data_IF_424088705886
#
_entry.id   IF_424088705886
#
_cell.length_a   1.000
_cell.length_b   1.000
_cell.length_c   1.000
_cell.angle_alpha   90.00
_cell.angle_beta   90.00
_cell.angle_gamma   90.00
#
_symmetry.space_group_name_H-M   'P 1'
#
loop_
_entity.id
_entity.type
_entity.pdbx_description
1 polymer ?
#
# COMPACT_ATOMS: atom_id res chain seq x y z
N UNK A 1 -19.58 -10.01 3.56
CA UNK A 1 -19.22 -8.71 3.82
C UNK A 1 -20.04 -8.36 4.82
N UNK A 2 -19.91 -7.41 5.38
CA UNK A 2 -20.20 -6.81 6.71
C UNK A 2 -20.04 -5.37 6.27
N UNK A 3 -19.38 -4.38 5.94
CA UNK A 3 -19.56 -2.69 5.61
C UNK A 3 -20.69 -2.53 4.58
N UNK A 4 -20.93 -1.09 5.27
CA UNK A 4 -22.45 -0.26 4.72
C UNK A 4 -21.48 0.36 3.11
N UNK A 5 -20.54 0.90 3.47
CA UNK A 5 -19.51 1.70 2.41
C UNK A 5 -18.32 0.87 2.29
N UNK A 6 -17.65 0.27 1.03
CA UNK A 6 -16.49 -0.25 0.66
C UNK A 6 -15.56 0.72 -0.53
N UNK A 7 -14.29 0.96 0.03
CA UNK A 7 -13.46 1.56 -0.57
C UNK A 7 -12.01 0.34 -0.54
N UNK A 8 -11.60 1.08 -1.96
CA UNK A 8 -10.45 0.02 -1.60
C UNK A 8 -9.32 0.94 -2.37
N UNK A 9 -7.91 0.63 -2.25
CA UNK A 9 -7.08 1.56 -2.36
C UNK A 9 -6.60 0.23 -3.23
N UNK A 10 -5.62 0.50 -4.78
CA UNK A 10 -5.14 -0.09 -5.81
C UNK A 10 -3.66 0.77 -5.72
N UNK A 11 -3.08 -0.13 -6.09
CA UNK A 11 -1.35 -0.13 -6.51
C UNK A 11 -1.55 0.24 -8.13
N UNK A 12 -2.76 -0.07 -8.60
CA UNK A 12 -2.65 -0.37 -10.20
C UNK A 12 -4.54 -0.17 -10.50
N UNK A 13 -4.88 0.37 -11.95
CA UNK A 13 -5.85 0.67 -12.52
C UNK A 13 -5.75 -0.09 -13.67
N UNK A 14 -6.21 -0.87 -14.21
CA UNK A 14 -6.27 -1.83 -15.66
C UNK A 14 -7.32 -1.37 -15.78
N UNK A 15 -7.34 -2.02 -17.44
CA UNK A 15 -8.41 -2.24 -18.29
C UNK A 15 -9.78 -3.05 -17.70
N UNK A 16 -11.30 -2.89 -18.27
CA UNK A 16 -12.46 -3.41 -18.29
C UNK A 16 -11.72 -5.16 -18.60
N UNK A 17 -11.41 -4.88 -19.53
CA UNK A 17 -11.08 -6.05 -20.39
C UNK A 17 -9.96 -6.81 -20.30
N UNK A 18 -8.81 -6.58 -19.82
CA UNK A 18 -7.88 -7.04 -18.85
C UNK A 18 -8.69 -8.07 -17.38
N UNK A 19 -9.53 -7.44 -17.04
CA UNK A 19 -10.58 -8.32 -15.90
C UNK A 19 -11.55 -9.39 -16.25
N UNK A 20 -11.92 -8.42 -17.41
CA UNK A 20 -12.72 -9.68 -18.19
C UNK A 20 -12.03 -11.06 -18.97
N UNK A 21 -10.64 -11.16 -19.48
CA UNK A 21 -9.72 -12.10 -19.85
C UNK A 21 -9.99 -13.30 -18.91
N UNK A 22 -10.28 -13.05 -17.33
CA UNK A 22 -10.17 -14.06 -16.65
C UNK A 22 -10.87 -13.61 -15.58
N UNK A 23 -12.02 -13.64 -15.42
CA UNK A 23 -13.25 -13.19 -14.11
C UNK A 23 -12.71 -13.85 -12.96
N UNK A 24 -12.25 -14.88 -12.99
CA UNK A 24 -11.81 -15.67 -11.79
C UNK A 24 -11.12 -15.57 -10.50
N UNK A 25 -9.80 -14.26 -11.05
CA UNK A 25 -9.17 -13.62 -10.02
C UNK A 25 -10.11 -12.66 -9.61
N UNK A 26 -10.87 -12.29 -10.01
CA UNK A 26 -11.47 -10.98 -9.32
C UNK A 26 -12.23 -11.54 -7.82
N UNK A 27 -11.81 -11.12 -6.84
CA UNK A 27 -12.16 -11.78 -5.58
C UNK A 27 -12.80 -10.67 -4.88
N UNK A 28 -13.08 -9.51 -5.00
CA UNK A 28 -14.28 -8.30 -5.15
C UNK A 28 -15.33 -7.93 -6.09
N UNK A 29 -16.12 -8.10 -6.31
CA UNK A 29 -17.41 -7.68 -7.20
C UNK A 29 -17.41 -6.21 -7.10
N UNK A 30 -17.36 -5.76 -8.47
CA UNK A 30 -17.46 -4.15 -8.78
C UNK A 30 -18.97 -3.80 -7.69
N UNK A 31 -19.98 -4.30 -7.66
CA UNK A 31 -21.57 -3.75 -7.33
C UNK A 31 -21.21 -4.14 -5.61
N UNK A 32 -20.17 -4.54 -4.90
CA UNK A 32 -19.91 -4.53 -3.46
C UNK A 32 -18.74 -3.19 -3.40
N UNK A 33 -18.00 -2.47 -4.51
CA UNK A 33 -17.53 -1.26 -4.22
C UNK A 33 -17.95 -0.01 -4.32
N UNK A 34 -17.57 1.43 -3.55
CA UNK A 34 -18.20 2.88 -3.65
C UNK A 34 -17.70 3.35 -4.37
N UNK A 35 -16.03 2.77 -3.96
CA UNK A 35 -15.06 3.67 -4.22
C UNK A 35 -13.54 3.18 -4.68
N UNK A 36 -12.90 3.39 -5.78
CA UNK A 36 -11.89 2.84 -6.17
C UNK A 36 -10.69 4.24 -5.64
N UNK A 37 -9.97 3.86 -4.94
CA UNK A 37 -8.69 4.91 -5.24
C UNK A 37 -7.32 4.27 -5.22
N UNK A 38 -6.70 5.14 -6.14
CA UNK A 38 -5.39 4.77 -6.95
C UNK A 38 -4.25 5.52 -5.56
N UNK A 39 -3.79 4.58 -5.68
CA UNK A 39 -2.98 4.67 -3.85
C UNK A 39 -1.66 4.21 -4.65
N UNK A 40 -0.66 4.27 -5.51
CA UNK A 40 0.95 3.55 -5.56
C UNK A 40 1.31 3.36 -4.00
N UNK A 41 2.17 2.27 -3.72
CA UNK A 41 2.42 1.70 -2.50
C UNK A 41 1.59 1.98 -1.06
N UNK A 42 0.11 1.99 -1.61
CA UNK A 42 -0.65 2.51 -0.47
C UNK A 42 -0.63 1.49 0.82
N UNK A 43 -0.07 0.47 0.94
CA UNK A 43 0.33 -0.59 1.82
C UNK A 43 1.45 -0.57 2.99
N UNK A 44 2.12 0.46 2.41
CA UNK A 44 3.50 1.05 2.96
C UNK A 44 3.44 1.16 4.66
N UNK A 45 3.93 1.09 5.19
CA UNK A 45 5.33 -0.01 5.48
C UNK A 45 5.12 -1.24 5.47
N UNK A 46 4.04 -1.98 5.19
CA UNK A 46 3.64 -3.42 4.91
C UNK A 46 3.86 -3.38 3.42
N UNK A 47 3.57 -4.94 2.77
CA UNK A 47 3.73 -5.45 1.50
C UNK A 47 2.77 -5.26 0.71
N UNK A 48 2.63 -5.81 -0.46
CA UNK A 48 1.85 -6.42 -1.29
C UNK A 48 2.34 -7.43 -2.40
N UNK A 49 1.84 -8.47 -1.83
CA UNK A 49 1.74 -9.73 -2.84
C UNK A 49 2.03 -9.48 -4.01
N UNK A 50 3.19 -10.06 -4.72
CA UNK A 50 3.17 -9.89 -6.22
C UNK A 50 3.74 -7.98 -6.54
N UNK A 51 3.69 -7.51 -5.69
CA UNK A 51 4.28 -6.20 -6.18
C UNK A 51 5.46 -5.55 -5.02
N UNK A 52 5.55 -5.68 -4.13
CA UNK A 52 6.58 -5.24 -3.35
C UNK A 52 6.41 -5.68 -1.75
N UNK A 53 7.89 -5.54 -1.10
CA UNK A 53 8.03 -6.72 0.76
C UNK A 53 7.43 -5.31 1.48
N UNK A 54 7.21 -5.88 2.08
CA UNK A 54 7.32 -5.30 3.25
C UNK A 54 8.49 -4.58 4.33
N UNK A 55 8.62 -3.13 4.38
CA UNK A 55 9.76 -2.67 5.05
C UNK A 55 10.20 -3.17 6.76
N UNK A 56 10.47 -4.06 6.83
CA UNK A 56 11.46 -4.53 8.36
C UNK A 56 11.83 -3.59 8.90
N UNK A 57 13.18 -2.57 8.38
CA UNK A 57 13.24 -1.74 8.56
C UNK A 57 12.32 -0.60 9.11
N UNK A 58 11.52 0.40 8.72
CA UNK A 58 10.62 0.97 8.77
C UNK A 58 9.76 0.41 10.19
N UNK A 59 8.88 -0.78 10.38
CA UNK A 59 8.58 -1.59 11.32
C UNK A 59 9.63 -1.40 12.36
N UNK A 60 11.03 -1.58 12.37
CA UNK A 60 11.97 -1.32 13.41
C UNK A 60 12.06 -0.20 13.73
N UNK A 61 11.89 1.31 13.26
CA UNK A 61 11.86 2.72 13.46
C UNK A 61 10.62 2.69 14.15
N UNK A 62 9.11 2.14 13.76
CA UNK A 62 8.14 2.10 14.40
C UNK A 62 8.02 1.86 15.90
N UNK A 63 8.33 0.47 15.81
CA UNK A 63 8.73 -0.18 17.16
C UNK A 63 9.50 -0.13 18.06
N UNK A 64 10.49 0.98 17.83
CA UNK A 64 11.38 1.56 18.74
C UNK A 64 10.68 2.98 19.33
N UNK A 65 10.28 3.60 18.26
CA UNK A 65 9.36 4.59 18.78
C UNK A 65 8.01 4.28 19.80
N UNK A 66 7.29 3.33 19.27
CA UNK A 66 6.32 3.01 20.28
C UNK A 66 6.93 2.20 22.05
N UNK A 67 7.72 1.37 21.34
CA UNK A 67 8.27 0.78 23.28
C UNK A 67 9.01 2.19 24.19
N UNK A 68 9.82 3.30 23.47
CA UNK A 68 9.79 4.34 23.85
C UNK A 68 8.73 5.71 24.59
N UNK A 69 8.10 5.06 24.64
CA UNK A 69 6.63 5.92 24.80
C UNK A 69 6.53 7.47 23.81
N UNK A 70 7.42 7.05 22.69
CA UNK A 70 7.50 8.53 21.50
C UNK A 70 6.91 8.19 20.04
N UNK A 71 5.74 7.73 20.55
CA UNK A 71 4.27 7.33 19.16
C UNK A 71 4.20 8.31 18.92
N UNK A 72 4.14 9.99 19.38
CA UNK A 72 4.06 11.26 18.83
C UNK A 72 4.87 11.59 17.86
N UNK A 73 5.80 11.69 17.94
CA UNK A 73 7.20 11.78 17.41
C UNK A 73 7.10 10.97 15.92
N UNK A 74 6.61 9.96 16.08
CA UNK A 74 6.71 9.02 14.74
C UNK A 74 5.45 9.84 13.89
N UNK A 75 4.29 10.01 14.66
CA UNK A 75 3.23 10.49 13.49
C UNK A 75 3.52 11.97 13.08
N UNK A 76 4.30 12.33 13.77
CA UNK A 76 4.48 13.78 13.17
C UNK A 76 5.46 13.93 12.42
N UNK A 77 6.26 12.41 12.25
CA UNK A 77 7.50 12.82 11.41
C UNK A 77 6.55 12.01 10.22
N UNK A 78 5.94 11.40 10.15
CA UNK A 78 5.72 10.32 8.78
C UNK A 78 3.86 10.50 8.62
N UNK A 79 3.44 11.47 9.12
CA UNK A 79 1.40 11.07 9.41
C UNK A 79 1.80 12.84 9.15
N UNK A 80 1.85 13.84 10.38
CA UNK A 80 0.73 15.13 10.60
C UNK A 80 1.71 15.90 9.73
N UNK A 81 3.27 16.22 9.67
CA UNK A 81 3.89 16.96 8.82
C UNK A 81 4.42 16.95 7.40
N UNK A 82 3.19 15.98 6.66
CA UNK A 82 3.18 15.76 5.56
C UNK A 82 1.70 15.41 4.95
N UNK A 83 1.10 16.77 3.46
CA UNK A 83 -0.05 16.52 3.29
C UNK A 83 -0.17 15.70 2.32
N UNK A 84 0.38 14.49 1.94
CA UNK A 84 -0.26 12.93 1.50
C UNK A 84 0.41 11.79 2.01
N UNK A 85 0.32 10.79 1.64
CA UNK A 85 1.00 9.49 1.11
C UNK A 85 1.99 9.61 0.56
N UNK A 86 1.86 10.47 -0.87
CA UNK A 86 2.66 10.34 -1.98
C UNK A 86 4.14 11.47 -1.16
N UNK A 87 3.54 12.34 -1.07
CA UNK A 87 4.78 13.34 -0.55
C UNK A 87 5.34 12.33 0.85
N UNK A 88 4.97 11.35 1.79
CA UNK A 88 5.39 10.93 2.88
C UNK A 88 6.39 10.03 2.16
N UNK A 89 6.24 9.44 1.20
CA UNK A 89 6.86 8.58 0.51
C UNK A 89 8.11 9.06 0.17
N UNK A 90 7.97 10.14 -0.90
CA UNK A 90 8.80 11.11 -1.75
C UNK A 90 9.77 11.48 -0.32
N UNK A 91 9.44 11.95 0.54
CA UNK A 91 10.14 12.72 1.83
C UNK A 91 11.08 12.01 2.75
N UNK A 92 10.37 11.25 3.01
CA UNK A 92 10.78 10.40 4.02
C UNK A 92 11.13 8.81 3.92
N UNK A 93 10.63 7.85 2.52
CA UNK A 93 11.23 6.60 2.38
C UNK A 93 12.13 7.07 0.85
N UNK A 94 11.69 7.94 -0.05
CA UNK A 94 12.66 7.68 -1.15
C UNK A 94 12.56 6.78 -2.06
N UNK A 95 13.15 7.26 -3.26
CA UNK A 95 12.86 6.07 -4.54
C UNK A 95 13.26 5.00 -4.63
N UNK A 96 15.01 4.88 -4.01
CA UNK A 96 15.66 3.82 -4.10
C UNK A 96 15.63 2.69 -2.88
N UNK A 97 14.78 3.05 -1.67
CA UNK A 97 14.73 2.04 -1.03
C UNK A 97 13.36 1.55 -1.72
N UNK A 98 12.15 2.14 -2.02
CA UNK A 98 11.04 1.73 -2.58
C UNK A 98 11.33 0.72 -4.10
N UNK A 99 12.31 0.90 -4.68
CA UNK A 99 12.12 0.12 -6.06
C UNK A 99 12.92 -0.71 -5.46
N UNK A 100 13.82 -1.14 -3.78
CA UNK A 100 14.39 -2.36 -3.61
C UNK A 100 13.17 -2.94 -3.27
N UNK A 101 12.65 -2.39 -2.14
CA UNK A 101 11.31 -3.10 -1.91
C UNK A 101 10.61 -4.23 -3.32
N UNK A 102 10.21 -3.45 -4.17
CA UNK A 102 9.34 -3.81 -5.21
C UNK A 102 10.42 -5.47 -5.89
N UNK A 103 11.91 -4.80 -6.06
CA UNK A 103 12.86 -5.89 -6.44
C UNK A 103 12.72 -7.23 -5.78
N UNK A 104 12.77 -7.11 -4.03
CA UNK A 104 13.05 -8.42 -3.39
C UNK A 104 11.19 -9.26 -3.29
N UNK A 105 10.16 -8.82 -3.77
CA UNK A 105 8.97 -9.08 -4.07
C UNK A 105 9.24 -10.34 -5.01
N UNK A 106 9.43 -11.39 -4.91
CA UNK A 106 9.23 -12.55 -5.66
C UNK A 106 8.44 -13.35 -5.85
N UNK A 107 7.08 -13.65 -5.72
CA UNK A 107 5.59 -13.96 -5.75
C UNK A 107 5.02 -13.21 -7.10
N UNK A 108 4.37 -13.64 -7.72
CA UNK A 108 4.02 -13.70 -8.75
C UNK A 108 2.28 -13.69 -8.91
N UNK A 109 1.59 -12.64 -8.84
CA UNK A 109 0.17 -12.59 -8.56
C UNK A 109 -0.23 -11.42 -9.49
N UNK A 110 -1.87 -11.52 -9.98
CA UNK A 110 -2.64 -10.45 -10.89
C UNK A 110 -2.98 -10.80 -11.94
N UNK A 111 -3.49 -9.86 -12.91
CA UNK A 111 -3.54 -9.92 -14.17
C UNK A 111 -2.28 -9.42 -14.48
N UNK A 112 -2.08 -9.71 -16.31
CA UNK A 112 -0.94 -9.41 -17.10
C UNK A 112 -1.60 -9.23 -18.16
#
# INVERSE_FOLDING_TARGET
MAARRVIISTDEIVDHDDIRKDPAKTTIPYYMVDAVVYSPFGAYPGGVPGLYEMDYEHWGEYNQFERQGRLEEYLDRYVYSVASNTEMLEKRVGLERLNGLRRRATVREGYR
#
